data_IF_819098854069
#
_entry.id   IF_819098854069
#
_cell.length_a   1.000
_cell.length_b   1.000
_cell.length_c   1.000
_cell.angle_alpha   90.00
_cell.angle_beta   90.00
_cell.angle_gamma   90.00
#
_symmetry.space_group_name_H-M   'P 1'
#
loop_
_entity.id
_entity.type
_entity.pdbx_description
1 polymer ?
#
# COMPACT_ATOMS: atom_id res chain seq x y z
N UNK A 1 -16.90 10.55 -5.50
CA UNK A 1 -16.65 10.17 -4.07
C UNK A 1 -15.60 9.23 -4.08
N UNK A 2 -15.43 8.56 -2.86
CA UNK A 2 -14.24 7.42 -2.66
C UNK A 2 -14.30 6.45 -1.20
N UNK A 3 -13.53 5.72 -1.93
CA UNK A 3 -13.91 4.54 -0.51
C UNK A 3 -12.45 3.90 -0.14
N UNK A 4 -12.22 3.48 1.34
CA UNK A 4 -11.20 2.85 1.83
C UNK A 4 -11.82 1.85 2.57
N UNK A 5 -11.10 -0.02 2.54
CA UNK A 5 -11.37 -0.56 3.30
C UNK A 5 -10.15 -1.31 3.55
N UNK A 6 -9.93 -1.60 4.84
CA UNK A 6 -8.36 -2.53 5.04
C UNK A 6 -8.86 -3.02 6.57
N UNK A 7 -8.08 -4.63 6.84
CA UNK A 7 -7.80 -4.63 7.84
C UNK A 7 -6.39 -5.32 8.45
N UNK A 8 -6.14 -5.71 9.58
CA UNK A 8 -5.40 -6.10 10.09
C UNK A 8 -5.49 -7.30 10.61
N UNK A 9 -4.42 -8.75 10.54
CA UNK A 9 -4.19 -10.09 10.91
C UNK A 9 -3.12 -10.32 12.00
N UNK A 10 -3.22 -9.68 13.03
CA UNK A 10 -2.11 -10.40 13.64
C UNK A 10 -1.88 -11.78 13.91
N UNK A 11 -0.69 -12.55 13.05
CA UNK A 11 -0.39 -14.27 13.44
C UNK A 11 0.10 -14.40 14.53
N UNK A 12 0.93 -13.56 15.48
CA UNK A 12 1.55 -13.51 16.72
C UNK A 12 1.74 -12.25 17.16
N UNK A 13 2.56 -11.88 18.25
CA UNK A 13 3.10 -11.03 19.22
C UNK A 13 4.31 -10.19 18.20
N UNK A 14 4.65 -11.12 17.71
CA UNK A 14 5.96 -10.07 16.68
C UNK A 14 5.83 -10.02 15.35
N UNK A 15 4.09 -10.70 14.32
CA UNK A 15 4.02 -10.57 12.79
C UNK A 15 2.76 -10.37 13.19
N UNK A 16 2.63 -9.13 12.46
CA UNK A 16 1.23 -8.67 11.76
C UNK A 16 0.98 -8.65 10.84
N UNK A 17 0.14 -9.50 9.36
CA UNK A 17 -0.03 -8.75 7.84
C UNK A 17 -1.57 -7.23 8.13
N UNK A 18 -0.96 -6.53 7.07
CA UNK A 18 -2.07 -5.43 6.64
C UNK A 18 -2.87 -5.29 5.25
N UNK A 19 -3.71 -4.99 4.95
CA UNK A 19 -3.86 -5.08 3.68
C UNK A 19 -5.25 -3.75 3.80
N UNK A 20 -5.08 -3.24 2.44
CA UNK A 20 -5.71 -1.98 2.12
C UNK A 20 -6.33 -1.75 0.88
N UNK A 21 -7.48 -1.44 0.68
CA UNK A 21 -8.18 -1.14 -0.79
C UNK A 21 -8.81 0.18 -0.74
N UNK A 22 -8.68 0.27 -1.76
CA UNK A 22 -9.27 2.11 -2.28
C UNK A 22 -9.69 2.22 -3.88
N UNK A 23 -10.86 2.74 -3.69
CA UNK A 23 -11.34 3.07 -5.08
C UNK A 23 -12.30 4.71 -5.05
N UNK A 24 -12.11 5.48 -5.81
CA UNK A 24 -12.63 6.63 -6.30
C UNK A 24 -13.43 6.84 -7.50
N UNK A 25 -14.12 7.96 -7.67
CA UNK A 25 -15.18 8.10 -8.66
C UNK A 25 -13.86 8.20 -9.93
N UNK A 26 -12.67 8.65 -9.87
CA UNK A 26 -11.95 8.61 -11.09
C UNK A 26 -11.76 7.35 -11.68
N UNK A 27 -12.11 6.31 -10.86
CA UNK A 27 -11.78 4.54 -11.25
C UNK A 27 -10.79 4.23 -10.95
N UNK A 28 -10.03 4.90 -9.76
CA UNK A 28 -8.38 4.79 -9.57
C UNK A 28 -8.47 3.47 -8.22
N UNK A 29 -7.87 2.40 -8.60
CA UNK A 29 -7.93 1.46 -7.86
C UNK A 29 -6.69 1.15 -6.78
N UNK A 30 -6.22 1.30 -5.66
CA UNK A 30 -5.22 1.38 -5.17
C UNK A 30 -5.31 -0.23 -3.99
N UNK A 31 -4.47 -0.88 -4.24
CA UNK A 31 -4.22 -2.19 -3.24
C UNK A 31 -3.32 -2.05 -2.38
N UNK A 32 -2.88 -2.09 -1.36
CA UNK A 32 -1.73 -2.21 -0.34
C UNK A 32 -1.72 -3.44 0.24
N UNK A 33 -0.51 -3.76 0.57
CA UNK A 33 -0.52 -5.13 1.27
C UNK A 33 1.13 -4.97 1.88
N UNK A 34 0.96 -5.42 3.29
CA UNK A 34 2.57 -5.46 3.95
C UNK A 34 1.88 -6.29 5.20
N UNK A 35 3.53 -7.21 5.61
CA UNK A 35 3.69 -8.00 7.03
C UNK A 35 5.08 -6.92 7.74
N UNK A 36 4.57 -6.95 8.54
CA UNK A 36 4.95 -6.20 9.66
C UNK A 36 5.77 -7.32 10.63
N UNK A 37 7.12 -7.52 10.85
CA UNK A 37 7.96 -8.46 11.37
C UNK A 37 8.85 -7.51 12.46
N UNK A 38 8.48 -7.99 14.19
CA UNK A 38 9.40 -7.17 15.07
C UNK A 38 10.17 -8.57 15.24
N UNK A 39 11.53 -8.46 15.13
CA UNK A 39 12.25 -9.15 15.26
C UNK A 39 12.64 -9.11 16.84
N UNK A 40 12.86 -8.27 17.37
CA UNK A 40 13.46 -8.14 18.81
C UNK A 40 12.78 -6.60 19.25
N UNK A 41 12.46 -6.16 20.46
CA UNK A 41 11.97 -5.48 20.80
C UNK A 41 12.55 -4.20 20.45
N UNK A 42 11.48 -3.44 20.08
CA UNK A 42 12.01 -1.75 19.23
C UNK A 42 12.86 -2.24 18.03
N UNK A 43 12.93 -3.34 17.15
CA UNK A 43 12.90 -3.50 16.03
C UNK A 43 12.17 -4.06 14.99
N UNK A 44 11.59 -3.06 13.99
CA UNK A 44 10.50 -4.02 13.33
C UNK A 44 11.16 -3.58 11.60
N UNK A 45 10.97 -4.72 10.60
CA UNK A 45 10.99 -4.91 9.54
C UNK A 45 9.45 -4.69 8.63
N UNK A 46 9.37 -4.21 8.11
CA UNK A 46 7.68 -4.05 6.86
C UNK A 46 8.17 -4.01 5.83
N UNK A 47 7.82 -5.29 4.81
CA UNK A 47 7.70 -5.40 3.68
C UNK A 47 6.49 -5.23 3.55
N UNK A 48 6.34 -4.13 1.50
CA UNK A 48 4.82 -3.81 1.40
C UNK A 48 5.13 -4.07 -0.01
N UNK A 49 4.48 -4.21 -0.82
CA UNK A 49 3.90 -3.89 -1.90
C UNK A 49 2.26 -3.35 -2.12
N UNK A 50 2.36 -2.80 -3.64
CA UNK A 50 1.38 -1.94 -3.78
C UNK A 50 1.20 -2.08 -5.13
N UNK A 51 -0.22 -1.83 -5.24
CA UNK A 51 -1.04 -1.76 -6.59
C UNK A 51 -1.62 -0.78 -7.33
N UNK A 52 -1.55 -0.13 -8.64
CA UNK A 52 -2.07 0.61 -8.83
C UNK A 52 -2.50 1.20 -9.99
N UNK A 53 -3.95 1.16 -10.20
CA UNK A 53 -4.74 0.90 -11.63
C UNK A 53 -4.87 2.44 -11.38
N UNK A 54 -4.89 3.55 -13.04
CA UNK A 54 -5.01 4.68 -13.18
C UNK A 54 -6.22 5.07 -13.58
N UNK A 55 -7.22 4.65 -13.16
CA UNK A 55 -8.68 4.88 -13.93
C UNK A 55 -8.67 5.70 -15.25
N UNK A 56 -8.22 6.80 -15.13
CA UNK A 56 -8.48 7.64 -16.26
C UNK A 56 -6.75 7.79 -17.18
N UNK A 57 -5.91 6.98 -17.21
CA UNK A 57 -4.99 7.23 -17.69
C UNK A 57 -4.77 6.81 -19.10
N UNK A 58 -3.98 8.28 -19.75
CA UNK A 58 -4.07 8.35 -21.03
C UNK A 58 -5.44 9.89 -21.43
N UNK A 59 -6.04 9.95 -20.22
CA UNK A 59 -7.01 11.33 -20.83
C UNK A 59 -6.30 12.44 -20.74
N UNK A 60 -7.11 13.31 -21.37
CA UNK A 60 -5.91 14.71 -21.31
C UNK A 60 -6.27 15.62 -19.80
N UNK A 61 -7.28 15.35 -18.94
CA UNK A 61 -7.43 15.87 -17.57
C UNK A 61 -6.95 14.91 -17.14
N UNK A 62 -5.74 13.96 -17.55
CA UNK A 62 -4.54 13.05 -16.64
C UNK A 62 -4.10 13.07 -15.85
N UNK A 63 -4.27 13.48 -14.36
CA UNK A 63 -3.25 13.84 -12.95
C UNK A 63 -3.13 12.62 -11.93
N UNK A 64 -1.80 12.48 -12.24
CA UNK A 64 -1.14 11.58 -10.61
C UNK A 64 0.22 12.30 -10.13
N UNK A 65 -0.41 11.88 -8.76
CA UNK A 65 0.89 12.35 -7.91
C UNK A 65 1.55 11.52 -7.55
N UNK A 66 1.49 10.10 -7.77
CA UNK A 66 2.22 8.69 -7.28
C UNK A 66 3.33 8.63 -8.59
N UNK A 67 3.59 9.14 -8.99
CA UNK A 67 4.02 9.37 -10.20
C UNK A 67 4.28 7.87 -11.35
N UNK A 68 3.30 6.74 -11.18
CA UNK A 68 3.27 6.04 -11.82
C UNK A 68 2.77 6.41 -13.46
N UNK A 69 3.82 5.97 -14.05
CA UNK A 69 3.68 6.48 -15.66
C UNK A 69 2.76 5.07 -16.63
N UNK A 70 2.04 4.38 -16.12
CA UNK A 70 1.43 3.48 -16.85
C UNK A 70 0.05 3.37 -16.13
N UNK A 71 -0.94 2.56 -17.04
CA UNK A 71 -2.46 2.22 -16.24
C UNK A 71 -2.35 1.50 -15.48
N UNK A 72 -1.49 0.93 -15.14
CA UNK A 72 -1.35 -0.36 -14.04
C UNK A 72 0.51 0.14 -13.87
N UNK A 73 0.38 0.03 -12.27
CA UNK A 73 1.71 0.22 -11.90
C UNK A 73 1.57 -1.11 -10.58
N UNK A 74 2.91 -1.50 -9.86
CA UNK A 74 3.00 -2.16 -8.84
C UNK A 74 4.76 -1.29 -8.33
N UNK A 75 4.26 -0.92 -7.03
CA UNK A 75 5.41 -0.66 -6.01
C UNK A 75 5.99 -1.62 -4.86
N UNK A 76 6.88 -1.04 -4.18
CA UNK A 76 7.02 -1.86 -2.53
C UNK A 76 8.00 -0.91 -2.01
N UNK A 77 8.06 -1.09 -0.78
CA UNK A 77 8.68 -0.50 0.28
C UNK A 77 9.21 -1.78 1.35
N UNK A 78 10.80 -1.60 1.47
CA UNK A 78 11.04 -2.48 2.28
C UNK A 78 11.27 -1.36 3.89
N UNK A 79 10.82 -1.36 4.97
CA UNK A 79 10.96 0.00 5.84
C UNK A 79 11.58 -0.89 7.29
N UNK A 80 12.95 -0.24 7.90
CA UNK A 80 13.38 -0.56 9.11
C UNK A 80 13.38 0.29 9.96
N UNK A 81 12.57 -0.15 10.89
CA UNK A 81 12.54 0.97 12.26
C UNK A 81 13.16 0.13 12.87
N UNK A 82 13.61 1.38 13.87
CA UNK A 82 14.24 1.03 14.88
C UNK A 82 13.87 2.36 16.62
N UNK A 83 13.77 1.76 17.80
CA UNK A 83 12.97 2.72 19.26
C UNK A 83 14.48 2.49 19.38
N UNK A 84 14.65 3.60 20.59
CA UNK A 84 15.70 3.56 21.31
C UNK A 84 15.33 4.11 22.99
#
# INVERSE_FOLDING_TARGET
WAIWAGGTYKFNDKTAFNTQISYDQGKNLGIAANVAYTIVPGFTITAEVDYLNAGKYGAADFSNWTGADKKSSIGGVLRFQRSF
#
